data_IF_692140849761
#
_entry.id   IF_692140849761
#
_cell.length_a   1.000
_cell.length_b   1.000
_cell.length_c   1.000
_cell.angle_alpha   90.00
_cell.angle_beta   90.00
_cell.angle_gamma   90.00
#
_symmetry.space_group_name_H-M   'P 1'
#
loop_
_entity.id
_entity.type
_entity.pdbx_description
1 polymer ?
#
# COMPACT_ATOMS: atom_id res chain seq x y z
N UNK A 1 8.24 -3.31 -24.00
CA UNK A 1 8.59 -2.01 -22.99
C UNK A 1 7.40 -1.66 -22.23
N UNK A 2 5.56 -1.42 -22.79
CA UNK A 2 4.98 -0.73 -21.72
C UNK A 2 5.06 -2.14 -20.30
N UNK A 3 5.12 -3.04 -20.26
CA UNK A 3 5.26 -4.26 -19.19
C UNK A 3 6.06 -3.27 -18.28
N UNK A 4 7.29 -3.51 -18.51
CA UNK A 4 8.68 -3.03 -17.75
C UNK A 4 8.85 -1.49 -17.71
N UNK A 5 7.88 -0.46 -18.32
CA UNK A 5 8.18 0.49 -17.75
C UNK A 5 6.90 0.75 -16.38
N UNK A 6 5.88 -0.33 -16.27
CA UNK A 6 4.65 -0.56 -15.68
C UNK A 6 5.06 -0.82 -14.07
N UNK A 7 6.10 -1.87 -14.57
CA UNK A 7 6.73 -2.61 -13.47
C UNK A 7 7.73 -1.63 -12.58
N UNK A 8 8.38 -1.00 -13.07
CA UNK A 8 9.40 0.11 -12.60
C UNK A 8 8.58 0.87 -11.89
N UNK A 9 7.74 1.67 -12.33
CA UNK A 9 7.35 2.76 -11.63
C UNK A 9 6.30 1.92 -10.59
N UNK A 10 5.39 1.11 -10.71
CA UNK A 10 5.08 0.28 -9.60
C UNK A 10 5.63 -0.11 -8.75
N UNK A 11 6.98 -0.32 -8.65
CA UNK A 11 8.07 -0.96 -7.77
C UNK A 11 8.47 0.56 -6.95
N UNK A 12 8.62 1.99 -7.58
CA UNK A 12 8.68 2.80 -7.13
C UNK A 12 7.71 3.46 -6.53
N UNK A 13 6.57 3.40 -6.75
CA UNK A 13 5.45 3.57 -6.08
C UNK A 13 5.36 2.97 -4.85
N UNK A 14 5.61 1.60 -4.80
CA UNK A 14 5.19 0.79 -3.97
C UNK A 14 6.60 1.51 -2.33
N UNK A 15 7.15 1.74 -3.00
CA UNK A 15 8.58 2.29 -2.05
C UNK A 15 8.37 3.90 -1.71
N UNK A 16 8.13 4.03 -2.24
CA UNK A 16 7.30 5.80 -2.18
C UNK A 16 6.33 5.74 -0.97
N UNK A 17 5.44 4.45 -1.11
CA UNK A 17 4.07 4.79 -0.19
C UNK A 17 4.97 3.86 1.46
N UNK A 18 5.57 3.14 1.27
CA UNK A 18 5.85 2.47 2.84
C UNK A 18 6.64 3.75 3.10
N UNK A 19 7.91 4.37 2.54
CA UNK A 19 8.71 5.82 2.92
C UNK A 19 7.45 6.16 3.82
N UNK A 20 6.45 6.93 3.10
CA UNK A 20 5.59 8.25 3.29
C UNK A 20 4.51 7.17 4.43
N UNK A 21 4.37 6.12 4.52
CA UNK A 21 3.27 5.43 5.91
C UNK A 21 4.47 5.48 6.99
N UNK A 22 6.18 5.00 6.93
CA UNK A 22 6.78 5.15 7.94
C UNK A 22 6.88 6.88 8.40
N UNK A 23 6.88 7.29 7.88
CA UNK A 23 7.24 9.15 7.92
C UNK A 23 5.69 9.63 8.60
N UNK A 24 5.00 9.49 7.98
CA UNK A 24 3.62 9.37 8.66
C UNK A 24 3.73 9.14 10.30
N UNK A 25 3.73 7.84 10.66
CA UNK A 25 3.81 6.80 11.63
C UNK A 25 4.96 7.37 12.53
N UNK A 26 5.83 7.95 12.16
CA UNK A 26 6.93 8.64 13.13
C UNK A 26 6.02 10.12 13.54
N UNK A 27 6.37 10.94 12.76
CA UNK A 27 4.97 12.38 13.13
C UNK A 27 3.83 11.78 13.73
N UNK A 28 3.15 10.51 13.70
CA UNK A 28 1.60 10.69 14.61
C UNK A 28 3.00 10.26 15.84
N UNK A 29 3.57 9.57 16.14
CA UNK A 29 4.18 8.98 17.44
C UNK A 29 4.64 10.16 18.36
N UNK A 30 5.50 11.08 17.45
CA UNK A 30 6.15 12.10 17.86
C UNK A 30 4.87 13.01 18.60
N UNK A 31 4.05 13.32 17.67
CA UNK A 31 2.79 14.44 18.18
C UNK A 31 2.15 13.46 19.45
N UNK A 32 1.86 12.15 19.90
CA UNK A 32 1.18 11.86 20.78
C UNK A 32 1.91 11.22 22.02
N UNK A 33 3.57 11.42 21.48
CA UNK A 33 4.25 11.72 23.14
C UNK A 33 4.47 13.22 23.23
N UNK A 34 4.35 14.38 22.68
CA UNK A 34 3.78 15.43 23.26
C UNK A 34 3.15 15.67 24.09
N UNK A 35 1.94 15.06 24.12
CA UNK A 35 0.68 15.38 24.82
C UNK A 35 0.92 15.06 26.12
N UNK A 36 0.43 15.97 27.16
CA UNK A 36 0.75 16.15 28.66
C UNK A 36 -0.32 16.00 29.35
N UNK A 37 -1.67 15.33 28.51
CA UNK A 37 -2.52 14.89 29.39
C UNK A 37 -2.52 13.33 28.92
N UNK A 38 -2.62 12.56 30.32
CA UNK A 38 -3.01 11.30 29.95
C UNK A 38 -3.92 10.56 29.52
N UNK A 39 -5.37 11.53 29.48
CA UNK A 39 -6.14 10.97 28.60
C UNK A 39 -6.18 10.92 26.89
N UNK A 40 -5.72 12.32 27.27
CA UNK A 40 -5.47 12.54 25.18
C UNK A 40 -4.32 11.66 25.04
N UNK A 41 -3.22 11.87 25.47
CA UNK A 41 -1.86 10.42 24.44
C UNK A 41 -2.61 9.05 24.42
N UNK A 42 -3.49 8.48 25.76
CA UNK A 42 -4.17 7.20 25.19
C UNK A 42 -5.08 7.15 24.13
N UNK A 43 -5.70 8.12 23.84
CA UNK A 43 -7.16 8.12 22.95
C UNK A 43 -6.03 8.71 21.30
N UNK A 44 -4.98 9.22 21.72
CA UNK A 44 -4.47 9.51 20.45
C UNK A 44 -3.08 8.54 20.01
N UNK A 45 -2.87 7.58 20.86
CA UNK A 45 -2.39 6.16 20.63
C UNK A 45 -3.05 5.16 19.94
N UNK A 46 -4.47 4.98 20.42
CA UNK A 46 -5.66 4.49 19.64
C UNK A 46 -5.81 4.91 18.46
N UNK A 47 -5.82 5.89 18.08
CA UNK A 47 -5.93 6.86 16.58
C UNK A 47 -4.42 6.42 15.89
N UNK A 48 -3.39 6.38 16.66
CA UNK A 48 -1.78 6.54 15.57
C UNK A 48 -2.13 4.59 15.47
N UNK A 49 -2.48 3.48 16.36
CA UNK A 49 -2.57 2.40 15.72
C UNK A 49 -3.64 1.97 14.81
N UNK A 50 -5.05 3.04 14.80
CA UNK A 50 -6.30 2.44 13.62
C UNK A 50 -5.45 3.34 12.51
N UNK A 51 -4.81 4.46 12.41
CA UNK A 51 -4.11 4.95 11.18
C UNK A 51 -2.50 3.79 10.61
N UNK A 52 -2.17 3.22 11.51
CA UNK A 52 -0.99 2.39 11.66
C UNK A 52 -1.57 1.21 10.52
N UNK A 53 -2.30 0.26 11.00
CA UNK A 53 -3.50 -0.62 10.42
C UNK A 53 -3.87 0.06 9.42
N UNK A 54 -4.71 1.21 8.85
CA UNK A 54 -5.00 1.63 7.73
C UNK A 54 -3.79 1.59 6.88
N UNK A 55 -3.01 2.57 6.76
CA UNK A 55 -1.89 2.46 5.87
C UNK A 55 -1.76 1.16 5.79
N UNK A 56 -0.94 0.25 6.55
CA UNK A 56 -1.06 -0.95 6.25
C UNK A 56 -1.70 -1.24 5.57
N UNK A 57 -3.20 -1.56 5.61
CA UNK A 57 -4.30 -2.20 4.99
C UNK A 57 -3.81 -1.70 3.84
N UNK A 58 -4.34 -0.44 3.34
CA UNK A 58 -4.07 0.62 2.42
C UNK A 58 -2.73 0.28 0.78
N UNK A 59 -1.76 0.33 1.60
CA UNK A 59 -0.46 0.01 0.91
C UNK A 59 -0.28 -1.12 0.58
N UNK A 60 -0.73 -2.65 1.19
CA UNK A 60 -0.50 -4.16 0.85
C UNK A 60 -1.52 -4.10 -0.36
N UNK A 61 -3.07 -3.63 -0.45
CA UNK A 61 -3.99 -3.60 -1.28
C UNK A 61 -3.54 -3.11 -2.43
N UNK A 62 -3.01 -1.80 -2.21
CA UNK A 62 -2.63 -0.99 -3.45
C UNK A 62 -1.16 -1.83 -4.22
N UNK A 63 -0.08 -2.46 -3.48
CA UNK A 63 0.86 -3.05 -4.40
C UNK A 63 0.45 -3.95 -5.03
N UNK A 64 -0.60 -5.01 -4.29
CA UNK A 64 -0.98 -6.36 -4.49
C UNK A 64 -1.65 -6.52 -5.93
N UNK A 65 -2.81 -5.23 -5.72
CA UNK A 65 -3.62 -5.01 -6.78
C UNK A 65 -2.91 -4.59 -8.31
N UNK A 66 -1.91 -3.97 -8.11
CA UNK A 66 -1.19 -3.64 -8.84
C UNK A 66 -0.72 -4.39 -9.75
N UNK A 67 -0.27 -4.84 -8.60
CA UNK A 67 1.23 -6.62 -9.02
C UNK A 67 -0.11 -7.13 -10.02
N UNK A 68 -0.67 -7.85 -9.47
CA UNK A 68 -2.12 -8.16 -10.20
C UNK A 68 -2.26 -7.74 -11.62
N UNK A 69 -2.51 -6.77 -11.71
CA UNK A 69 -2.89 -5.75 -12.73
C UNK A 69 -2.04 -5.84 -13.53
N UNK A 70 -0.87 -5.94 -13.90
CA UNK A 70 0.62 -6.15 -14.34
C UNK A 70 0.79 -6.95 -14.69
N UNK A 71 0.87 -8.35 -13.69
CA UNK A 71 1.11 -9.24 -14.29
C UNK A 71 0.65 -10.56 -14.34
N UNK A 72 -0.33 -10.30 -14.40
CA UNK A 72 -1.54 -11.58 -14.93
C UNK A 72 -2.05 -11.22 -16.51
N UNK A 73 -1.50 -12.82 -16.53
CA UNK A 73 -1.23 -12.96 -18.47
C UNK A 73 -2.62 -12.48 -19.02
N UNK A 74 -2.64 -12.06 -19.82
CA UNK A 74 -4.45 -11.60 -20.38
C UNK A 74 -3.83 -13.37 -21.06
N UNK A 75 -4.88 -13.80 -20.70
CA UNK A 75 -5.81 -15.06 -21.35
C UNK A 75 -5.91 -14.59 -22.76
N UNK A 76 -4.93 -15.44 -23.87
CA UNK A 76 -5.39 -15.75 -24.80
C UNK A 76 -6.05 -16.03 -25.28
N UNK A 77 -6.92 -15.57 -26.34
CA UNK A 77 -8.74 -16.24 -26.41
C UNK A 77 -7.78 -17.35 -27.03
N UNK A 78 -8.70 -18.58 -26.07
CA UNK A 78 -8.68 -20.26 -26.80
C UNK A 78 -8.75 -20.24 -27.99
N UNK A 79 -7.69 -20.46 -29.23
CA UNK A 79 -7.72 -20.70 -30.59
C UNK A 79 -8.63 -21.50 -30.70
N UNK A 80 -10.04 -21.51 -30.72
CA UNK A 80 -11.16 -22.24 -31.55
C UNK A 80 -10.82 -22.82 -32.94
N UNK A 81 -10.09 -24.14 -32.61
CA UNK A 81 -9.73 -24.71 -33.63
C UNK A 81 -10.80 -25.73 -33.89
N UNK A 82 -11.26 -25.80 -35.11
CA UNK A 82 -12.45 -26.58 -35.34
C UNK A 82 -12.14 -27.89 -35.14
N UNK A 83 -13.17 -28.55 -34.35
CA UNK A 83 -13.65 -29.89 -34.16
C UNK A 83 -14.04 -30.45 -35.59
N UNK A 84 -12.95 -30.84 -36.23
CA UNK A 84 -13.30 -31.74 -37.45
C UNK A 84 -13.00 -33.43 -37.56
#
# INVERSE_FOLDING_TARGET
>A
MKMIIASVLTTILIVALTLSAIFVLVWATEYVTSLESPLHRAAAMGAELLLGVVLLLGTVWLATHLAVRIFTPKESPSEGGPVV
#
